data_IF_193387333478
#
_entry.id   IF_193387333478
#
_cell.length_a   1.000
_cell.length_b   1.000
_cell.length_c   1.000
_cell.angle_alpha   90.00
_cell.angle_beta   90.00
_cell.angle_gamma   90.00
#
_symmetry.space_group_name_H-M   'P 1'
#
loop_
_entity.id
_entity.type
_entity.pdbx_description
1 polymer ?
#
# COMPACT_ATOMS: atom_id res chain seq x y z
N UNK A 1 10.74 -66.29 32.22
CA UNK A 1 10.19 -64.94 33.17
C UNK A 1 10.58 -63.44 31.84
N UNK A 2 10.06 -63.15 31.43
CA UNK A 2 9.93 -61.81 30.15
C UNK A 2 9.67 -61.00 30.89
N UNK A 3 9.99 -59.70 31.12
CA UNK A 3 9.62 -58.44 31.25
C UNK A 3 9.74 -57.70 30.03
N UNK A 4 8.39 -56.87 29.98
CA UNK A 4 8.57 -56.32 29.00
C UNK A 4 8.90 -54.98 29.44
N UNK A 5 9.70 -53.93 28.70
CA UNK A 5 10.04 -53.05 29.34
C UNK A 5 8.73 -51.45 28.99
N UNK A 6 8.50 -51.24 29.89
CA UNK A 6 7.25 -49.99 29.63
C UNK A 6 7.61 -49.02 28.82
N UNK A 7 7.46 -49.45 27.31
CA UNK A 7 8.17 -48.47 26.67
C UNK A 7 7.48 -46.76 26.69
N UNK A 8 8.32 -45.99 27.63
CA UNK A 8 8.44 -44.44 28.17
C UNK A 8 8.18 -43.58 26.51
N UNK A 9 8.19 -44.25 25.30
CA UNK A 9 8.42 -43.40 24.57
C UNK A 9 6.86 -42.73 23.88
N UNK A 10 5.78 -43.83 24.14
CA UNK A 10 4.76 -43.34 23.45
C UNK A 10 4.34 -42.39 24.41
N UNK A 11 4.11 -42.11 25.42
CA UNK A 11 3.62 -40.70 26.10
C UNK A 11 4.85 -39.68 25.69
N UNK A 12 5.73 -39.58 25.84
CA UNK A 12 6.56 -38.65 25.51
C UNK A 12 6.46 -38.02 23.66
N UNK A 13 5.98 -38.85 22.64
CA UNK A 13 5.71 -38.92 21.50
C UNK A 13 4.54 -38.23 21.63
N UNK A 14 3.30 -38.38 22.20
CA UNK A 14 2.11 -37.88 22.39
C UNK A 14 2.43 -36.43 23.01
N UNK A 15 3.01 -36.36 23.44
CA UNK A 15 3.34 -34.98 24.57
C UNK A 15 3.57 -33.98 23.41
N UNK A 16 5.01 -34.05 22.16
CA UNK A 16 5.25 -33.93 21.57
C UNK A 16 4.58 -33.11 20.49
N UNK A 17 3.92 -34.40 19.73
CA UNK A 17 2.77 -33.93 18.60
C UNK A 17 1.85 -33.21 19.32
N UNK A 18 1.20 -33.29 20.44
CA UNK A 18 0.43 -32.16 21.03
C UNK A 18 0.46 -30.66 21.04
N UNK A 19 2.00 -30.84 21.76
CA UNK A 19 2.55 -29.63 21.93
C UNK A 19 3.18 -28.81 20.37
N UNK A 20 3.17 -29.36 19.24
CA UNK A 20 3.33 -28.81 18.29
C UNK A 20 1.89 -28.17 17.14
N UNK A 21 1.07 -29.16 17.44
CA UNK A 21 0.01 -28.69 17.17
C UNK A 21 -0.88 -27.63 17.91
N UNK A 22 -0.38 -27.31 19.74
CA UNK A 22 -1.20 -25.87 20.13
C UNK A 22 -0.01 -25.21 19.28
N UNK A 23 1.16 -25.31 19.16
CA UNK A 23 1.94 -24.01 18.89
C UNK A 23 1.55 -23.63 17.28
N UNK A 24 1.20 -24.26 16.70
CA UNK A 24 0.58 -24.20 15.42
C UNK A 24 -0.42 -23.59 15.21
N UNK A 25 -1.54 -24.26 16.10
CA UNK A 25 -3.21 -23.93 16.24
C UNK A 25 -2.88 -22.42 16.78
N UNK A 26 -2.12 -21.92 17.97
CA UNK A 26 -1.73 -20.81 18.76
C UNK A 26 -1.62 -19.61 17.63
N UNK A 27 -0.26 -19.96 16.85
CA UNK A 27 0.40 -19.21 16.08
C UNK A 27 -0.52 -18.94 14.56
N UNK A 28 -1.55 -19.63 14.76
CA UNK A 28 -2.62 -19.13 13.22
C UNK A 28 -3.40 -18.50 13.80
N UNK A 29 -3.89 -18.60 15.24
CA UNK A 29 -4.74 -17.61 16.55
C UNK A 29 -4.33 -16.11 15.86
N UNK A 30 -3.26 -15.90 16.41
CA UNK A 30 -2.07 -14.56 16.33
C UNK A 30 -2.05 -14.74 14.92
N UNK A 31 -1.84 -14.98 14.13
CA UNK A 31 -1.91 -14.41 12.50
C UNK A 31 -3.62 -14.05 12.28
N UNK A 32 -4.34 -14.75 12.56
CA UNK A 32 -5.71 -14.02 12.40
C UNK A 32 -6.27 -12.88 13.48
N UNK A 33 -5.78 -12.30 14.28
CA UNK A 33 -5.66 -11.61 15.59
C UNK A 33 -5.44 -10.26 15.07
N UNK A 34 -4.59 -10.00 14.28
CA UNK A 34 -4.10 -8.99 13.85
C UNK A 34 -5.32 -8.24 12.88
N UNK A 35 -5.76 -7.41 14.09
CA UNK A 35 -6.88 -6.17 13.06
C UNK A 35 -6.48 -5.88 11.94
N UNK A 36 -7.12 -5.71 10.97
CA UNK A 36 -6.35 -5.24 9.13
C UNK A 36 -7.31 -4.21 9.89
N UNK A 37 -5.91 -2.87 9.34
CA UNK A 37 -6.14 -1.73 9.84
C UNK A 37 -7.69 -0.73 8.91
N UNK A 38 -8.21 -0.25 9.53
CA UNK A 38 -9.38 0.67 9.00
C UNK A 38 -9.48 0.90 7.25
N UNK A 39 -8.16 1.67 7.18
CA UNK A 39 -7.55 2.13 5.74
C UNK A 39 -7.87 1.00 4.62
N UNK A 40 -7.27 0.25 4.71
CA UNK A 40 -6.85 -1.35 3.78
C UNK A 40 -8.79 -1.95 3.79
N UNK A 41 -9.36 -1.90 4.65
CA UNK A 41 -10.70 -2.54 4.56
C UNK A 41 -11.93 -1.39 3.84
N UNK A 42 -11.40 -0.36 3.92
CA UNK A 42 -12.12 0.20 2.85
C UNK A 42 -11.45 0.38 2.05
N UNK A 43 -10.52 0.70 1.28
CA UNK A 43 -9.60 0.86 0.37
C UNK A 43 -9.85 -0.37 -0.27
N UNK A 44 -10.03 -1.88 0.06
CA UNK A 44 -10.34 -2.99 -0.37
C UNK A 44 -11.85 -3.20 -0.68
N UNK A 45 -12.66 -2.67 -0.11
CA UNK A 45 -14.21 -2.70 -0.23
C UNK A 45 -14.18 -1.30 -1.60
N UNK A 46 -13.95 -0.19 -1.61
CA UNK A 46 -13.75 0.53 -2.61
C UNK A 46 -13.72 -0.27 -3.73
N UNK A 47 -12.50 -0.62 -3.62
CA UNK A 47 -11.74 -0.81 -5.27
C UNK A 47 -12.89 -2.22 -5.66
N UNK A 48 -13.24 -3.13 -4.41
CA UNK A 48 -14.33 -4.22 -4.89
C UNK A 48 -15.53 -3.31 -6.03
N UNK A 49 -15.98 -2.39 -5.31
CA UNK A 49 -17.41 -1.49 -6.18
C UNK A 49 -16.44 -1.00 -7.42
N UNK A 50 -15.43 -0.49 -7.43
CA UNK A 50 -14.82 0.55 -8.76
C UNK A 50 -14.60 -1.01 -9.78
N UNK A 51 -14.63 -2.06 -9.55
CA UNK A 51 -14.13 -3.54 -10.17
C UNK A 51 -15.31 -3.46 -10.73
N UNK A 52 -16.15 -3.74 -10.12
CA UNK A 52 -17.35 -4.07 -11.00
C UNK A 52 -18.18 -2.98 -11.62
N UNK A 53 -18.36 -1.54 -10.87
CA UNK A 53 -19.13 -0.33 -11.75
C UNK A 53 -18.27 0.86 -11.25
N UNK A 54 -16.86 1.28 -12.28
CA UNK A 54 -16.14 2.28 -12.44
C UNK A 54 -16.66 3.77 -12.22
N UNK A 55 -18.61 3.88 -12.01
CA UNK A 55 -19.04 4.91 -11.59
C UNK A 55 -19.80 4.62 -10.85
N UNK A 56 -19.48 4.11 -10.15
CA UNK A 56 -20.75 3.87 -8.79
C UNK A 56 -19.87 4.95 -7.61
N UNK A 57 -21.28 5.54 -7.30
CA UNK A 57 -21.36 6.38 -5.69
C UNK A 57 -21.12 5.62 -4.91
N UNK A 58 -19.76 6.21 -4.36
CA UNK A 58 -19.43 5.82 -2.53
C UNK A 58 -19.70 6.79 -1.91
N UNK A 59 -18.67 6.90 -0.27
CA UNK A 59 -19.05 7.68 0.09
C UNK A 59 -18.12 8.45 0.71
N UNK A 60 -18.12 9.69 0.95
CA UNK A 60 -17.11 11.21 0.39
C UNK A 60 -15.84 10.48 1.17
N UNK A 61 -16.00 9.91 2.63
CA UNK A 61 -15.02 9.52 3.34
C UNK A 61 -14.18 8.29 2.70
N UNK A 62 -14.85 7.15 2.24
CA UNK A 62 -14.51 6.03 1.75
C UNK A 62 -13.47 6.81 0.35
N UNK A 63 -13.73 7.22 -0.60
CA UNK A 63 -13.38 7.87 -1.44
C UNK A 63 -11.66 8.79 -1.16
N UNK A 64 -12.08 9.32 -0.60
CA UNK A 64 -10.84 9.96 0.30
C UNK A 64 -9.71 9.57 0.53
N UNK A 65 -10.51 8.08 1.60
CA UNK A 65 -9.29 6.44 2.13
C UNK A 65 -9.00 5.99 0.67
N UNK A 66 -9.39 5.36 -0.74
CA UNK A 66 -9.12 5.39 -1.66
C UNK A 66 -8.52 5.57 -2.57
N UNK A 67 -8.07 7.44 -2.73
CA UNK A 67 -7.46 7.74 -3.46
C UNK A 67 -6.20 8.45 -3.11
N UNK A 68 -6.17 8.41 -1.73
CA UNK A 68 -5.05 8.46 -0.75
C UNK A 68 -4.08 7.08 -0.93
N UNK A 69 -4.70 6.24 -0.52
CA UNK A 69 -4.13 5.08 -0.28
C UNK A 69 -3.74 4.65 -1.61
N UNK A 70 -4.77 4.56 -2.92
CA UNK A 70 -3.91 4.10 -3.89
C UNK A 70 -2.99 5.11 -4.10
N UNK A 71 -2.69 6.32 -3.99
CA UNK A 71 -1.22 7.18 -4.06
C UNK A 71 0.15 6.32 -3.48
N UNK A 72 -0.31 6.16 -2.13
CA UNK A 72 0.47 5.70 -1.14
C UNK A 72 0.86 4.23 -1.85
N UNK A 73 0.11 3.75 -2.23
CA UNK A 73 0.73 1.90 -2.82
C UNK A 73 1.24 2.08 -4.04
N UNK A 74 0.99 2.95 -5.07
CA UNK A 74 1.82 3.09 -6.23
C UNK A 74 2.70 4.46 -6.42
N UNK A 75 3.07 5.17 -5.51
CA UNK A 75 4.04 6.32 -5.47
C UNK A 75 5.38 6.16 -4.66
N UNK A 76 4.78 5.48 -3.31
CA UNK A 76 5.67 4.93 -2.35
C UNK A 76 6.82 3.76 -2.38
N UNK A 77 5.98 2.43 -3.10
CA UNK A 77 6.37 1.65 -3.18
C UNK A 77 7.08 1.23 -4.67
N UNK A 78 6.77 2.09 -5.42
CA UNK A 78 7.59 1.48 -6.87
C UNK A 78 8.56 3.44 -6.53
N UNK A 79 8.45 3.89 -6.55
CA UNK A 79 8.90 5.35 -6.76
C UNK A 79 7.97 6.24 -7.91
N UNK A 80 8.27 7.44 -7.67
CA UNK A 80 7.41 8.22 -8.66
C UNK A 80 7.38 7.92 -10.00
N UNK A 81 8.57 7.54 -10.67
CA UNK A 81 8.39 7.42 -12.06
C UNK A 81 8.01 6.04 -12.08
N UNK A 82 8.01 5.44 -11.62
CA UNK A 82 7.43 4.04 -11.85
C UNK A 82 6.20 3.74 -11.46
N UNK A 83 5.84 4.62 -10.85
CA UNK A 83 4.12 4.63 -10.20
C UNK A 83 3.51 5.62 -10.85
N UNK A 84 3.64 6.39 -11.14
CA UNK A 84 3.18 7.19 -12.44
C UNK A 84 2.54 6.65 -13.02
N UNK A 85 3.87 5.88 -14.13
CA UNK A 85 3.56 5.06 -15.36
C UNK A 85 2.43 3.68 -14.94
N UNK A 86 2.53 3.10 -14.03
CA UNK A 86 2.40 1.67 -13.34
C UNK A 86 0.39 2.11 -13.08
N UNK A 87 0.30 3.45 -12.45
CA UNK A 87 -0.92 3.84 -12.08
C UNK A 87 -1.70 4.79 -13.39
N UNK A 88 -0.61 5.03 -14.08
CA UNK A 88 -1.51 6.35 -15.08
C UNK A 88 -1.65 7.30 -14.37
N UNK A 89 -0.76 8.21 -15.79
CA UNK A 89 -0.82 10.21 -15.27
C UNK A 89 -2.48 10.30 -15.12
N UNK A 90 -3.59 10.02 -15.36
CA UNK A 90 -4.50 10.70 -15.47
C UNK A 90 -5.14 9.69 -14.20
N UNK A 91 -4.93 8.82 -13.69
CA UNK A 91 -5.18 8.02 -12.73
C UNK A 91 -4.83 8.79 -11.14
N UNK A 92 -3.36 9.40 -11.65
CA UNK A 92 -2.79 10.18 -10.57
C UNK A 92 -3.27 11.18 -10.23
N UNK A 93 -3.74 12.23 -11.14
CA UNK A 93 -4.40 13.34 -11.07
C UNK A 93 -5.98 13.07 -10.26
N UNK A 94 -6.71 12.24 -11.00
CA UNK A 94 -8.02 11.95 -10.07
C UNK A 94 -7.87 11.24 -8.85
N UNK A 95 -6.83 11.17 -7.77
CA UNK A 95 -6.40 10.97 -6.52
C UNK A 95 -6.14 11.64 -5.96
N UNK A 96 -5.28 12.57 -6.51
CA UNK A 96 -4.71 14.00 -5.80
C UNK A 96 -5.39 14.38 -4.83
N UNK A 97 -6.64 14.72 -5.05
CA UNK A 97 -7.66 15.01 -3.91
C UNK A 97 -7.88 14.36 -3.18
N UNK A 98 -7.52 12.93 -2.78
CA UNK A 98 -7.48 12.47 -1.35
C UNK A 98 -6.21 12.39 -0.71
N UNK A 99 -5.20 13.98 -0.93
CA UNK A 99 -3.95 14.20 -0.01
C UNK A 99 -4.67 15.39 0.54
N UNK A 100 -5.36 16.22 0.41
CA UNK A 100 -6.04 17.52 0.51
C UNK A 100 -6.63 17.35 2.20
N UNK A 101 -7.42 16.42 2.47
CA UNK A 101 -8.34 16.12 3.65
C UNK A 101 -7.25 15.63 4.59
N UNK A 102 -6.23 15.08 4.39
CA UNK A 102 -5.17 14.22 5.49
C UNK A 102 -4.10 15.68 5.47
N UNK A 103 -4.71 16.86 4.98
CA UNK A 103 -3.19 18.06 5.10
C UNK A 103 -2.17 17.77 4.28
N UNK A 104 -2.15 17.37 3.07
CA UNK A 104 -0.91 16.68 2.34
C UNK A 104 -1.23 17.54 0.92
N UNK A 105 -1.83 18.68 0.73
CA UNK A 105 -2.36 19.28 -0.09
C UNK A 105 -0.48 20.03 -1.22
N UNK A 106 0.13 20.44 -0.14
CA UNK A 106 1.63 20.24 -0.74
C UNK A 106 2.29 19.82 -1.66
N UNK A 107 1.98 18.24 -1.08
CA UNK A 107 2.57 17.79 -1.68
C UNK A 107 1.46 17.07 -3.12
N UNK A 108 0.43 17.13 -2.99
CA UNK A 108 -0.15 17.04 -3.81
C UNK A 108 -0.27 18.00 -5.48
N UNK A 109 0.31 18.66 -4.96
CA UNK A 109 0.67 19.84 -6.35
C UNK A 109 2.12 19.74 -6.74
N UNK A 110 3.13 19.26 -5.64
CA UNK A 110 4.07 18.65 -6.81
C UNK A 110 4.04 17.27 -7.31
N UNK A 111 3.45 16.79 -6.76
CA UNK A 111 2.77 15.44 -7.50
C UNK A 111 2.47 16.04 -8.68
N UNK A 112 1.49 16.32 -8.60
CA UNK A 112 0.64 17.20 -10.27
C UNK A 112 1.90 17.69 -11.20
N UNK A 113 2.93 18.58 -10.71
CA UNK A 113 3.43 19.00 -11.89
C UNK A 113 5.12 18.51 -12.01
N UNK A 114 5.03 16.84 -11.42
CA UNK A 114 6.14 16.29 -11.65
C UNK A 114 5.18 15.11 -13.04
N UNK A 115 4.03 14.68 -12.03
CA UNK A 115 2.83 14.44 -13.67
C UNK A 115 2.95 15.11 -14.90
N UNK A 116 2.87 16.09 -14.97
CA UNK A 116 3.06 16.90 -16.15
C UNK A 116 4.30 16.88 -16.34
N UNK A 117 5.45 17.29 -16.20
CA UNK A 117 6.84 16.53 -16.46
C UNK A 117 6.96 15.14 -17.16
N UNK A 118 6.75 14.10 -16.37
CA UNK A 118 6.15 12.84 -16.98
C UNK A 118 5.75 13.02 -18.33
N UNK A 119 4.39 13.32 -18.42
CA UNK A 119 4.02 13.13 -19.84
C UNK A 119 4.38 13.49 -20.88
N UNK A 120 5.25 15.02 -21.00
CA UNK A 120 5.93 15.84 -21.34
C UNK A 120 6.99 15.13 -21.98
N UNK A 121 7.68 14.45 -21.52
CA UNK A 121 9.07 13.53 -21.96
C UNK A 121 8.87 12.38 -22.38
N UNK A 122 7.09 11.70 -22.24
CA UNK A 122 6.75 10.48 -22.75
C UNK A 122 6.14 10.80 -24.20
N UNK A 123 5.93 12.11 -24.31
CA UNK A 123 5.54 12.37 -25.92
C UNK A 123 6.70 12.75 -26.89
N UNK A 124 7.95 12.91 -26.02
CA UNK A 124 9.07 13.79 -26.98
C UNK A 124 9.41 11.89 -27.50
N UNK A 125 9.86 12.52 -28.51
CA UNK A 125 10.66 11.27 -29.56
C UNK A 125 12.00 11.05 -29.65
N UNK A 126 12.74 12.35 -28.87
CA UNK A 126 14.05 13.27 -29.02
C UNK A 126 14.55 13.37 -27.85
N UNK A 127 13.98 12.47 -26.96
CA UNK A 127 14.99 12.54 -25.90
C UNK A 127 16.30 11.96 -25.84
N UNK A 128 17.21 13.12 -25.49
CA UNK A 128 18.80 12.63 -25.53
C UNK A 128 19.18 12.49 -24.28
N UNK A 129 20.35 11.77 -24.22
CA UNK A 129 20.71 11.29 -22.17
C UNK A 129 20.88 12.30 -21.82
N UNK A 130 21.13 14.08 -22.27
CA UNK A 130 20.97 14.64 -21.33
C UNK A 130 19.66 15.69 -20.55
N UNK A 131 18.95 15.35 -21.24
CA UNK A 131 17.75 15.39 -20.90
C UNK A 131 16.88 14.14 -20.14
N UNK A 132 17.22 13.00 -19.94
CA UNK A 132 17.07 12.11 -19.26
C UNK A 132 17.52 11.92 -17.87
N UNK A 133 18.89 12.31 -18.05
CA UNK A 133 19.28 12.51 -16.89
C UNK A 133 18.85 13.41 -15.71
N UNK A 134 18.23 15.18 -16.45
CA UNK A 134 18.10 15.94 -15.78
C UNK A 134 16.47 15.32 -14.80
N UNK A 135 16.02 14.47 -16.25
CA UNK A 135 14.32 14.31 -15.74
C UNK A 135 14.69 12.91 -14.52
N UNK A 136 15.83 11.79 -14.74
CA UNK A 136 15.47 11.32 -13.15
C UNK A 136 15.91 11.65 -12.18
N UNK A 137 16.94 12.90 -12.16
CA UNK A 137 17.61 13.88 -11.04
C UNK A 137 16.22 14.12 -10.52
N UNK A 138 15.37 14.67 -11.71
CA UNK A 138 14.67 15.72 -10.54
C UNK A 138 13.45 14.73 -10.00
N UNK A 139 12.88 13.65 -10.48
CA UNK A 139 12.29 12.51 -10.27
C UNK A 139 13.01 11.69 -8.64
N UNK A 140 14.43 11.50 -8.60
CA UNK A 140 14.59 11.24 -7.51
C UNK A 140 14.98 11.97 -6.46
N UNK A 141 15.40 13.64 -6.51
CA UNK A 141 15.24 14.60 -5.95
C UNK A 141 13.43 15.05 -5.28
N UNK A 142 12.56 14.36 -6.35
CA UNK A 142 11.19 14.75 -5.69
C UNK A 142 10.85 13.53 -4.91
N UNK A 143 11.25 12.49 -5.19
CA UNK A 143 10.82 11.19 -4.66
C UNK A 143 11.64 11.28 -3.00
N UNK A 144 12.63 11.55 -3.05
CA UNK A 144 13.46 11.66 -1.45
C UNK A 144 12.74 12.94 -0.86
N UNK A 145 12.04 13.77 -1.04
CA UNK A 145 11.36 14.91 -0.67
C UNK A 145 9.71 14.20 -0.51
N UNK A 146 9.32 13.12 -1.06
CA UNK A 146 7.76 13.31 -0.93
C UNK A 146 7.38 11.85 -0.16
N UNK A 147 8.85 11.08 0.02
CA UNK A 147 8.66 9.90 0.62
C UNK A 147 8.32 9.98 2.40
N UNK A 148 8.92 10.71 2.72
CA UNK A 148 8.15 10.80 4.14
C UNK A 148 6.76 11.11 4.55
N UNK A 149 6.43 12.56 3.19
CA UNK A 149 5.17 12.54 3.90
C UNK A 149 3.85 11.65 3.26
N UNK A 150 4.14 11.04 2.00
CA UNK A 150 3.60 10.00 1.44
C UNK A 150 3.83 8.58 2.58
N UNK A 151 4.65 7.98 3.26
CA UNK A 151 4.40 7.27 4.10
C UNK A 151 3.93 7.34 5.34
N UNK A 152 3.23 8.78 5.48
CA UNK A 152 2.51 8.22 6.78
C UNK A 152 1.01 8.81 6.46
N UNK A 153 0.95 8.54 5.17
CA UNK A 153 -0.69 8.52 4.51
C UNK A 153 -1.70 7.52 5.31
N UNK A 154 -1.07 6.10 5.73
CA UNK A 154 -1.32 5.33 6.84
C UNK A 154 -2.27 5.33 7.79
N UNK A 155 -0.85 6.08 8.73
CA UNK A 155 -1.71 6.64 9.67
C UNK A 155 -2.03 8.06 9.72
N UNK A 156 -2.24 8.57 8.54
CA UNK A 156 -3.15 9.87 8.28
C UNK A 156 -4.81 9.50 8.74
N UNK A 157 -4.43 8.64 7.30
CA UNK A 157 -6.11 7.75 7.30
C UNK A 157 -6.26 7.11 8.29
N UNK A 158 -5.98 6.51 9.21
CA UNK A 158 -6.67 6.05 10.47
C UNK A 158 -7.38 6.93 11.25
N UNK A 159 -6.18 8.14 11.10
CA UNK A 159 -6.96 9.26 12.35
C UNK A 159 -8.05 10.04 11.51
N UNK A 160 -7.90 9.73 10.33
CA UNK A 160 -9.18 10.52 9.00
C UNK A 160 -10.67 10.04 9.24
N UNK A 161 -10.30 8.82 9.24
CA UNK A 161 -11.40 7.53 9.49
C UNK A 161 -11.98 7.57 11.02
N UNK A 162 -11.27 7.73 11.89
CA UNK A 162 -11.41 7.57 13.21
C UNK A 162 -12.32 9.06 13.79
N UNK A 163 -12.77 9.82 13.14
CA UNK A 163 -13.44 11.01 13.67
C UNK A 163 -14.61 10.60 13.16
#
# INVERSE_FOLDING_TARGET
MTQTPTSLALPIALALVGGILILWATRRLLRRSKKVPMHVQVYEGVSEVFRKDPEAEVPAEALVCYRAYRLYLYLLDDGLDKGVSNMEPGAVRAALPGLEPLGLGDAAREIDAFVGVYEEIERRTDVDESLGEEYQKTARDLDRRLYPLLREIPERLERYLGR
#
